data_IF_052063147672
#
_entry.id   IF_052063147672
#
_cell.length_a   1.000
_cell.length_b   1.000
_cell.length_c   1.000
_cell.angle_alpha   90.00
_cell.angle_beta   90.00
_cell.angle_gamma   90.00
#
_symmetry.space_group_name_H-M   'P 1'
#
loop_
_entity.id
_entity.type
_entity.pdbx_description
1 polymer ?
#
# COMPACT_ATOMS: atom_id res chain seq x y z
N UNK A 1 7.60 -3.16 42.26
CA UNK A 1 7.36 -3.07 40.68
C UNK A 1 6.22 -2.70 40.33
N UNK A 2 6.54 -1.59 40.03
CA UNK A 2 4.84 -1.01 39.41
C UNK A 2 4.83 -1.29 37.73
N UNK A 3 3.24 -1.86 37.48
CA UNK A 3 2.87 -2.24 36.65
C UNK A 3 2.01 -0.93 36.04
N UNK A 4 2.30 -0.30 35.02
CA UNK A 4 1.66 0.90 34.32
C UNK A 4 1.11 0.37 33.15
N UNK A 5 0.03 1.38 32.42
CA UNK A 5 -0.40 1.55 31.05
C UNK A 5 0.46 1.83 30.13
N UNK A 6 0.99 1.20 28.85
CA UNK A 6 1.89 1.63 28.18
C UNK A 6 1.45 2.56 26.80
N UNK A 7 1.67 2.67 26.10
CA UNK A 7 0.98 3.16 24.47
C UNK A 7 -0.54 2.75 24.44
N UNK A 8 -0.93 3.02 23.85
CA UNK A 8 -2.32 2.69 23.25
C UNK A 8 -3.10 3.24 22.14
N UNK A 9 -4.09 2.54 21.81
CA UNK A 9 -4.93 3.22 20.81
C UNK A 9 -6.36 2.39 20.46
N UNK A 10 -7.32 3.14 19.93
CA UNK A 10 -8.31 1.93 19.80
C UNK A 10 -9.03 2.65 18.47
N UNK A 11 -10.05 2.09 17.51
CA UNK A 11 -10.28 2.21 16.33
C UNK A 11 -11.56 1.77 15.71
N UNK A 12 -11.89 1.50 14.54
CA UNK A 12 -12.68 0.86 13.91
C UNK A 12 -12.30 0.41 13.07
N UNK A 13 -12.19 -0.81 12.29
CA UNK A 13 -11.80 -1.64 11.28
C UNK A 13 -12.41 -1.13 10.23
N UNK A 14 -11.63 -1.93 8.81
CA UNK A 14 -12.42 -2.63 7.59
C UNK A 14 -13.87 -1.96 7.61
N UNK A 15 -14.06 -0.71 7.93
CA UNK A 15 -15.19 -0.12 6.81
C UNK A 15 -15.31 -0.33 5.42
N UNK A 16 -16.25 -0.40 4.60
CA UNK A 16 -16.38 -1.03 3.59
C UNK A 16 -17.91 0.19 3.52
N UNK A 17 -17.27 0.88 2.61
CA UNK A 17 -17.83 1.98 1.74
C UNK A 17 -17.77 2.43 0.03
N UNK A 18 -18.98 2.55 -0.37
CA UNK A 18 -18.77 2.61 -1.98
C UNK A 18 -19.61 3.75 -1.70
N UNK A 19 -19.47 4.85 -2.37
CA UNK A 19 -20.06 5.85 -3.07
C UNK A 19 -19.67 5.91 -4.78
N UNK A 20 -21.22 6.04 -4.96
CA UNK A 20 -21.81 6.51 -6.39
C UNK A 20 -21.84 7.59 -6.66
N UNK A 21 -21.04 8.21 -7.61
CA UNK A 21 -21.58 9.91 -7.88
C UNK A 21 -22.33 9.62 -9.17
N UNK A 22 -23.60 10.60 -8.84
CA UNK A 22 -24.65 10.45 -10.20
C UNK A 22 -25.16 11.55 -10.68
N UNK A 23 -24.17 12.46 -10.76
CA UNK A 23 -24.41 13.94 -11.15
C UNK A 23 -25.07 14.05 -12.46
N UNK A 24 -24.16 13.28 -12.90
CA UNK A 24 -24.78 12.74 -14.81
C UNK A 24 -25.28 11.67 -15.07
N UNK A 25 -25.61 11.08 -16.32
CA UNK A 25 -25.89 9.88 -16.44
C UNK A 25 -25.05 8.96 -16.51
N UNK A 26 -23.26 9.51 -16.57
CA UNK A 26 -22.16 8.59 -16.72
C UNK A 26 -21.80 8.79 -15.06
N UNK A 27 -21.90 7.96 -14.33
CA UNK A 27 -21.84 7.67 -13.02
C UNK A 27 -19.99 7.64 -12.66
N UNK A 28 -19.70 7.97 -11.63
CA UNK A 28 -18.66 7.61 -11.09
C UNK A 28 -18.87 6.58 -10.14
N UNK A 29 -17.74 5.73 -9.80
CA UNK A 29 -17.82 4.60 -8.43
C UNK A 29 -16.35 5.18 -7.31
N UNK A 30 -16.20 5.13 -6.56
CA UNK A 30 -15.09 4.49 -5.35
C UNK A 30 -15.61 3.44 -4.64
N UNK A 31 -14.47 2.55 -4.46
CA UNK A 31 -15.10 1.70 -3.23
C UNK A 31 -14.11 1.42 -2.69
N UNK A 32 -13.98 1.74 -1.49
CA UNK A 32 -13.04 1.52 -0.33
C UNK A 32 -13.35 0.64 0.86
N UNK A 33 -12.01 0.63 1.64
CA UNK A 33 -12.10 0.01 2.99
C UNK A 33 -11.17 0.85 3.89
N UNK A 34 -11.75 1.48 5.30
CA UNK A 34 -11.43 2.04 5.90
C UNK A 34 -11.13 2.18 7.24
N UNK A 35 -10.22 2.18 7.42
CA UNK A 35 -9.55 2.00 9.10
C UNK A 35 -9.46 3.05 10.08
N UNK A 36 -9.84 3.51 11.20
CA UNK A 36 -9.30 4.24 11.92
C UNK A 36 -8.81 3.78 13.34
N UNK A 37 -7.93 4.73 14.11
CA UNK A 37 -6.80 4.38 15.03
C UNK A 37 -7.12 5.85 15.58
N UNK A 38 -7.58 5.94 16.92
CA UNK A 38 -7.75 6.90 17.53
C UNK A 38 -6.67 6.67 19.09
N UNK A 39 -5.77 7.61 18.99
CA UNK A 39 -4.85 7.62 20.26
C UNK A 39 -4.90 9.20 20.99
N UNK A 40 -4.97 8.84 22.40
CA UNK A 40 -4.89 10.14 22.97
C UNK A 40 -5.22 9.61 25.19
N UNK A 41 -5.56 10.60 25.79
CA UNK A 41 -5.58 10.02 27.05
C UNK A 41 -6.94 9.27 27.31
N UNK A 42 -6.65 7.84 26.90
CA UNK A 42 -7.89 6.97 27.20
C UNK A 42 -7.24 6.15 28.49
N UNK A 43 -6.52 6.47 29.59
CA UNK A 43 -5.98 5.78 30.56
C UNK A 43 -7.48 5.05 31.34
N UNK A 44 -8.77 5.85 31.63
CA UNK A 44 -9.35 5.57 32.76
C UNK A 44 -10.39 4.86 32.15
N UNK A 45 -10.60 4.51 31.15
CA UNK A 45 -11.14 3.35 30.05
C UNK A 45 -10.31 2.56 30.41
N UNK A 46 -9.40 2.39 30.31
CA UNK A 46 -8.42 0.59 30.63
C UNK A 46 -8.08 0.44 32.15
N UNK A 47 -7.80 1.34 33.04
CA UNK A 47 -7.55 1.36 34.45
C UNK A 47 -8.86 1.17 35.10
N UNK A 48 -9.78 1.87 34.85
CA UNK A 48 -11.59 2.20 35.64
C UNK A 48 -12.23 1.47 35.29
N UNK A 49 -12.64 1.46 33.50
CA UNK A 49 -13.31 1.41 32.45
C UNK A 49 -14.56 2.75 32.73
N UNK A 50 -14.37 2.98 32.81
CA UNK A 50 -14.72 4.32 32.44
C UNK A 50 -14.62 5.43 30.66
N UNK A 51 -15.56 5.72 30.17
CA UNK A 51 -15.51 5.55 28.67
C UNK A 51 -15.70 7.14 28.62
N UNK A 52 -15.50 7.75 29.44
CA UNK A 52 -16.34 9.50 28.96
C UNK A 52 -15.54 9.90 28.32
N UNK A 53 -14.18 9.58 28.11
CA UNK A 53 -13.34 10.25 27.08
C UNK A 53 -13.37 9.22 25.73
N UNK A 54 -14.03 8.56 25.81
CA UNK A 54 -14.26 7.23 24.45
C UNK A 54 -14.90 7.72 23.44
N UNK A 55 -14.69 8.00 22.47
CA UNK A 55 -15.94 8.28 21.30
C UNK A 55 -15.98 6.47 20.99
N UNK A 56 -17.26 6.52 20.85
CA UNK A 56 -17.69 4.87 20.43
C UNK A 56 -17.31 4.43 19.14
N UNK A 57 -16.58 3.40 18.75
CA UNK A 57 -16.56 2.81 17.64
C UNK A 57 -17.44 2.74 16.36
N UNK A 58 -18.56 2.61 16.96
CA UNK A 58 -19.71 3.06 15.86
C UNK A 58 -20.13 4.27 15.10
N UNK A 59 -19.49 5.01 16.32
CA UNK A 59 -19.46 6.82 16.03
C UNK A 59 -18.54 6.46 15.16
N UNK A 60 -17.37 6.28 15.16
CA UNK A 60 -16.29 6.39 14.40
C UNK A 60 -16.44 5.69 12.64
N UNK A 61 -17.39 4.79 12.85
CA UNK A 61 -18.14 4.32 11.60
C UNK A 61 -19.24 5.15 10.83
N UNK A 62 -20.22 5.53 11.44
CA UNK A 62 -21.00 6.64 10.92
C UNK A 62 -20.48 7.63 10.50
N UNK A 63 -19.21 7.86 11.16
CA UNK A 63 -18.49 9.26 10.11
C UNK A 63 -17.99 9.47 9.16
N UNK A 64 -17.15 8.12 8.92
CA UNK A 64 -16.96 7.46 7.37
C UNK A 64 -17.85 7.42 6.85
N UNK A 65 -18.76 6.92 6.63
CA UNK A 65 -20.09 7.05 5.91
C UNK A 65 -20.48 8.35 5.52
N UNK A 66 -20.70 9.36 6.41
CA UNK A 66 -20.79 10.91 6.68
C UNK A 66 -19.80 11.78 5.64
N UNK A 67 -18.73 11.23 5.91
CA UNK A 67 -17.42 12.23 5.03
C UNK A 67 -17.85 11.91 3.90
N UNK A 68 -17.69 10.79 3.72
CA UNK A 68 -17.91 10.09 2.05
C UNK A 68 -19.09 10.71 1.52
N UNK A 69 -19.99 11.09 2.44
CA UNK A 69 -21.01 11.74 1.58
C UNK A 69 -20.83 13.28 1.37
N UNK A 70 -20.52 13.80 2.39
CA UNK A 70 -20.49 15.24 2.72
C UNK A 70 -19.05 16.13 2.15
N UNK A 71 -17.68 15.45 2.12
CA UNK A 71 -16.87 15.61 1.98
C UNK A 71 -16.26 15.22 0.01
N UNK A 72 -16.81 14.04 0.02
CA UNK A 72 -16.71 13.51 -1.34
C UNK A 72 -15.58 12.39 -0.76
N UNK A 73 -15.41 11.57 -2.16
CA UNK A 73 -14.10 10.51 -2.19
C UNK A 73 -13.31 11.33 -3.82
N UNK A 74 -12.93 12.24 -3.47
CA UNK A 74 -12.13 12.80 -4.80
C UNK A 74 -10.77 12.08 -5.11
N UNK A 75 -10.20 12.00 -4.04
CA UNK A 75 -9.06 11.00 -3.60
C UNK A 75 -9.32 10.11 -2.00
N UNK A 76 -8.59 9.12 -2.15
CA UNK A 76 -8.50 8.71 -0.70
C UNK A 76 -7.30 9.39 0.42
N UNK A 77 -6.60 10.21 -0.12
CA UNK A 77 -5.78 10.58 0.68
C UNK A 77 -6.55 11.92 0.85
N UNK A 78 -7.34 12.55 0.48
CA UNK A 78 -7.69 13.70 1.13
C UNK A 78 -9.25 13.62 1.59
N UNK A 79 -9.73 12.44 1.58
CA UNK A 79 -10.74 11.49 2.38
C UNK A 79 -9.81 11.11 4.09
N UNK A 80 -8.70 10.83 4.02
CA UNK A 80 -8.53 10.38 4.91
C UNK A 80 -7.86 11.83 6.14
N UNK A 81 -7.54 12.78 5.19
CA UNK A 81 -6.96 14.11 5.59
C UNK A 81 -8.10 14.25 6.44
N UNK A 82 -9.34 14.43 5.65
CA UNK A 82 -10.95 15.02 6.23
C UNK A 82 -11.31 14.55 7.47
N UNK A 83 -11.14 12.79 7.57
CA UNK A 83 -11.43 12.10 8.70
C UNK A 83 -10.45 12.40 9.83
N UNK A 84 -8.89 11.80 9.46
CA UNK A 84 -7.99 12.64 10.81
C UNK A 84 -8.29 13.73 11.22
N UNK A 85 -7.80 14.67 10.70
CA UNK A 85 -8.26 16.33 10.99
C UNK A 85 -9.38 16.42 11.75
N UNK A 86 -10.77 15.86 11.39
CA UNK A 86 -12.10 16.02 12.85
C UNK A 86 -11.79 15.29 13.55
N UNK A 87 -10.88 13.80 13.65
CA UNK A 87 -11.04 13.15 15.41
C UNK A 87 -9.95 13.95 15.81
N UNK A 88 -8.78 14.81 15.97
CA UNK A 88 -7.89 15.41 16.01
C UNK A 88 -8.27 16.74 16.68
N UNK A 89 -9.13 17.34 15.79
CA UNK A 89 -9.34 18.66 15.93
C UNK A 89 -11.07 18.67 16.79
N UNK A 90 -12.21 18.60 16.32
CA UNK A 90 -13.40 18.18 16.99
C UNK A 90 -13.58 17.09 17.88
N UNK A 91 -12.74 15.98 18.44
CA UNK A 91 -12.76 15.06 19.32
C UNK A 91 -11.93 15.55 20.41
N UNK A 92 -12.38 16.36 21.73
CA UNK A 92 -11.19 16.76 22.39
C UNK A 92 -10.39 15.50 23.17
N UNK A 93 -10.74 14.51 23.68
CA UNK A 93 -9.66 14.01 24.51
C UNK A 93 -8.69 12.81 23.66
N UNK A 94 -8.84 13.06 21.65
CA UNK A 94 -7.90 12.50 20.66
C UNK A 94 -6.60 13.83 20.43
N UNK A 95 -5.53 13.23 20.78
CA UNK A 95 -4.40 13.88 20.26
C UNK A 95 -3.70 13.27 19.06
N UNK A 96 -4.14 12.42 18.40
CA UNK A 96 -3.62 11.64 17.28
C UNK A 96 -4.52 10.92 16.84
N UNK A 97 -4.77 10.58 15.44
CA UNK A 97 -5.74 9.89 14.42
C UNK A 97 -5.07 9.15 13.43
N UNK A 98 -4.88 7.49 12.88
CA UNK A 98 -4.56 7.00 11.85
C UNK A 98 -5.73 6.82 11.40
N UNK A 99 -5.59 7.09 10.03
CA UNK A 99 -6.86 6.56 8.55
C UNK A 99 -5.94 5.70 7.83
N UNK A 100 -6.57 4.31 7.78
CA UNK A 100 -5.71 3.71 6.26
C UNK A 100 -6.94 2.98 5.70
N UNK A 101 -6.64 3.24 4.63
CA UNK A 101 -7.44 3.33 3.70
C UNK A 101 -7.35 2.20 2.20
N UNK A 102 -7.90 0.95 1.76
CA UNK A 102 -7.54 0.49 0.91
C UNK A 102 -8.50 0.76 -0.44
N UNK A 103 -8.60 1.46 -1.64
CA UNK A 103 -9.36 1.55 -2.74
C UNK A 103 -9.32 -0.36 -3.57
N UNK A 104 -10.42 -0.40 -4.29
CA UNK A 104 -10.67 -1.26 -5.34
C UNK A 104 -10.74 -0.77 -6.68
N UNK A 105 -9.74 -1.35 -7.10
CA UNK A 105 -10.32 -0.71 -8.72
C UNK A 105 -11.29 -1.30 -9.65
N UNK A 106 -12.21 -0.47 -10.18
CA UNK A 106 -13.26 -0.46 -11.06
C UNK A 106 -12.86 -0.33 -12.49
N UNK A 107 -13.00 -1.06 -13.33
CA UNK A 107 -12.67 -0.62 -14.88
C UNK A 107 -14.01 -0.93 -15.49
N UNK A 108 -13.81 0.19 -16.58
CA UNK A 108 -15.80 0.61 -16.94
C UNK A 108 -15.77 -0.67 -17.80
N UNK A 109 -16.89 -1.17 -18.32
CA UNK A 109 -16.92 -2.26 -19.69
C UNK A 109 -17.12 -1.36 -20.45
N UNK A 110 -16.21 -1.59 -21.45
CA UNK A 110 -16.67 -1.67 -22.92
C UNK A 110 -17.41 -2.02 -23.86
N UNK A 111 -18.22 -1.67 -24.64
CA UNK A 111 -18.92 -2.18 -25.34
C UNK A 111 -18.90 -1.92 -26.94
N UNK A 112 -18.20 -2.43 -28.00
CA UNK A 112 -17.91 -1.83 -29.17
C UNK A 112 -16.66 -0.78 -29.49
N UNK A 113 -15.91 -1.03 -28.26
CA UNK A 113 -15.05 0.05 -27.98
C UNK A 113 -15.32 1.33 -27.74
N UNK A 114 -16.40 1.77 -26.80
CA UNK A 114 -17.14 3.20 -26.31
C UNK A 114 -17.25 2.26 -24.99
N UNK A 115 -17.11 3.18 -23.53
CA UNK A 115 -16.94 2.82 -22.05
C UNK A 115 -18.48 3.23 -21.52
N UNK A 116 -19.50 2.36 -21.28
CA UNK A 116 -20.29 1.95 -20.71
C UNK A 116 -20.50 2.97 -19.55
N UNK A 117 -21.60 3.84 -19.59
CA UNK A 117 -21.77 4.76 -18.64
C UNK A 117 -21.72 4.52 -16.76
N UNK A 118 -22.60 3.18 -16.71
CA UNK A 118 -22.76 2.61 -15.35
C UNK A 118 -22.35 1.75 -14.91
N UNK A 119 -21.51 0.58 -15.77
CA UNK A 119 -21.26 -0.69 -15.39
C UNK A 119 -19.94 -0.72 -15.46
N UNK A 120 -19.29 -1.28 -14.39
CA UNK A 120 -17.81 -2.01 -14.06
C UNK A 120 -17.44 -3.21 -13.99
N UNK A 121 -16.25 -3.99 -14.19
CA UNK A 121 -15.67 -5.28 -14.02
C UNK A 121 -15.00 -4.63 -13.31
N UNK A 122 -14.68 -5.65 -11.69
CA UNK A 122 -13.16 -5.63 -11.33
C UNK A 122 -12.24 -6.60 -11.79
N UNK A 123 -10.67 -5.70 -12.58
CA UNK A 123 -10.37 -7.07 -12.91
C UNK A 123 -9.07 -6.63 -12.31
N UNK A 124 -8.36 -7.45 -12.05
CA UNK A 124 -6.70 -7.89 -11.68
C UNK A 124 -6.35 -7.80 -9.58
N UNK A 125 -5.73 -7.89 -8.93
CA UNK A 125 -5.57 -8.11 -7.51
C UNK A 125 -5.30 -7.01 -7.33
N UNK A 126 -4.41 -6.17 -7.71
CA UNK A 126 -3.80 -4.94 -6.95
C UNK A 126 -5.14 -4.15 -6.19
N UNK A 127 -4.43 -3.60 -4.85
CA UNK A 127 -5.54 -2.69 -4.18
C UNK A 127 -4.17 -1.70 -4.04
N UNK A 128 -5.10 -0.12 -4.23
CA UNK A 128 -4.34 1.46 -3.94
C UNK A 128 -4.64 1.39 -2.68
N UNK A 129 -3.59 2.25 -1.52
CA UNK A 129 -3.41 2.39 -0.39
C UNK A 129 -2.85 3.53 -0.37
N UNK A 130 -3.47 4.03 0.95
CA UNK A 130 -3.43 5.16 1.51
C UNK A 130 -3.37 5.12 2.79
N UNK A 131 -1.95 5.96 4.00
CA UNK A 131 -2.05 6.13 5.42
C UNK A 131 -2.28 6.98 5.12
N UNK A 132 -2.83 8.22 6.67
CA UNK A 132 -3.32 9.55 6.43
C UNK A 132 -2.81 9.56 8.13
N UNK A 133 -1.87 9.78 9.48
CA UNK A 133 -1.32 10.59 10.18
C UNK A 133 -1.74 12.02 10.51
N UNK A 134 -2.26 12.39 11.82
CA UNK A 134 -2.11 13.60 12.03
C UNK A 134 -2.18 13.61 13.80
N UNK A 135 -1.17 14.06 14.05
CA UNK A 135 -0.69 14.28 15.58
C UNK A 135 -0.88 15.44 15.86
N UNK A 136 -1.27 15.94 17.24
CA UNK A 136 -0.88 17.06 17.72
C UNK A 136 -2.07 18.18 17.53
N UNK A 137 -2.52 19.22 18.46
CA UNK A 137 -3.40 19.81 18.46
C UNK A 137 -3.17 21.63 17.75
N UNK A 138 -3.84 22.07 17.14
CA UNK A 138 -3.56 23.50 16.47
C UNK A 138 -2.34 23.77 16.24
N UNK A 139 -1.37 24.77 16.43
CA UNK A 139 -0.10 25.23 15.76
C UNK A 139 0.92 23.97 15.74
N UNK A 140 0.61 22.97 17.09
CA UNK A 140 1.32 21.83 16.88
C UNK A 140 1.02 20.61 16.06
N UNK A 141 0.02 20.97 15.47
CA UNK A 141 -0.49 19.84 14.39
C UNK A 141 0.67 19.13 13.57
N UNK A 142 1.21 18.44 13.30
CA UNK A 142 1.68 17.38 11.90
C UNK A 142 0.62 16.40 11.75
N UNK A 143 1.57 16.34 9.94
CA UNK A 143 0.39 15.31 9.25
C UNK A 143 1.53 14.58 7.95
N UNK A 144 1.47 13.42 8.15
CA UNK A 144 2.24 12.74 7.33
C UNK A 144 0.79 11.90 6.41
N UNK A 145 1.60 11.67 5.42
CA UNK A 145 0.79 10.67 4.45
C UNK A 145 1.77 9.63 3.46
N UNK A 146 1.65 8.44 3.62
CA UNK A 146 2.17 7.66 2.73
C UNK A 146 0.65 7.29 1.72
N UNK A 147 1.29 7.06 0.42
CA UNK A 147 0.65 6.05 -0.80
C UNK A 147 1.28 4.31 -0.97
N UNK A 148 0.17 4.00 -1.42
CA UNK A 148 0.83 3.05 -1.95
C UNK A 148 0.13 1.95 -2.86
N UNK A 149 0.42 0.51 -2.78
CA UNK A 149 -0.18 -0.11 -3.64
C UNK A 149 -0.25 -1.64 -3.10
N UNK A 150 -0.72 -2.56 -3.26
CA UNK A 150 -0.68 -4.25 -3.07
C UNK A 150 -1.14 -4.93 -3.94
N UNK A 151 -0.38 -5.91 -3.93
CA UNK A 151 -0.56 -7.16 -4.75
C UNK A 151 -1.32 -7.05 -6.44
N UNK A 152 -0.08 -5.85 -6.99
CA UNK A 152 0.70 -5.96 -7.99
C UNK A 152 1.43 -6.48 -8.31
N UNK A 153 0.65 -7.82 -9.33
CA UNK A 153 1.56 -9.14 -10.04
C UNK A 153 1.92 -8.70 -11.14
N UNK A 154 3.43 -8.77 -10.98
CA UNK A 154 4.35 -8.46 -12.26
C UNK A 154 5.18 -9.71 -12.98
N UNK A 155 5.18 -9.65 -14.41
CA UNK A 155 5.85 -10.77 -14.39
C UNK A 155 7.24 -10.48 -15.69
N UNK A 156 8.16 -11.09 -15.86
CA UNK A 156 8.96 -11.05 -16.72
C UNK A 156 9.62 -12.21 -17.32
N UNK A 157 9.38 -12.76 -18.48
CA UNK A 157 10.10 -14.19 -19.36
C UNK A 157 11.16 -14.19 -19.50
N UNK A 158 11.82 -13.19 -19.18
CA UNK A 158 13.55 -12.95 -19.89
C UNK A 158 14.05 -11.72 -18.97
N UNK A 159 15.66 -11.69 -19.14
CA UNK A 159 16.25 -10.30 -18.89
C UNK A 159 16.17 -10.44 -17.14
N UNK A 160 16.42 -11.69 -15.82
CA UNK A 160 16.65 -12.07 -15.12
C UNK A 160 17.38 -13.26 -14.98
N UNK A 161 18.49 -12.62 -14.11
CA UNK A 161 19.85 -13.92 -13.56
C UNK A 161 19.57 -14.35 -11.97
N UNK A 162 20.41 -14.87 -11.64
CA UNK A 162 20.45 -15.58 -10.62
C UNK A 162 21.95 -16.19 -10.23
N UNK A 163 23.00 -15.36 -10.11
CA UNK A 163 24.35 -16.30 -10.61
C UNK A 163 25.41 -15.86 -9.14
N UNK A 164 26.40 -16.60 -9.11
CA UNK A 164 27.69 -16.39 -8.15
C UNK A 164 27.18 -15.69 -6.61
N UNK A 165 26.19 -16.38 -6.18
CA UNK A 165 25.72 -16.16 -4.81
C UNK A 165 26.31 -17.29 -3.87
N UNK A 166 26.32 -17.42 -2.91
CA UNK A 166 27.05 -17.86 -1.58
C UNK A 166 26.18 -19.31 -1.74
N UNK A 167 27.84 -20.26 -1.56
CA UNK A 167 27.00 -21.87 -1.44
C UNK A 167 27.53 -21.83 0.17
N UNK A 168 26.78 -23.05 0.82
CA UNK A 168 26.87 -23.92 1.88
C UNK A 168 26.47 -25.04 1.85
N UNK A 169 26.80 -26.16 2.35
CA UNK A 169 26.46 -27.61 2.49
C UNK A 169 25.06 -28.13 2.26
N UNK A 170 24.35 -26.63 2.58
CA UNK A 170 22.64 -27.23 1.88
C UNK A 170 21.98 -26.41 0.63
N UNK A 171 23.52 -26.05 0.32
CA UNK A 171 22.54 -25.13 -1.03
C UNK A 171 22.49 -25.91 -2.60
N UNK A 172 21.64 -26.11 -2.94
CA UNK A 172 21.15 -27.22 -4.44
C UNK A 172 20.70 -26.05 -5.35
N UNK A 173 20.12 -24.76 -5.30
CA UNK A 173 19.83 -24.26 -6.23
C UNK A 173 20.91 -24.05 -7.21
N UNK A 174 20.76 -23.81 -8.98
CA UNK A 174 21.35 -24.01 -9.38
C UNK A 174 22.14 -22.41 -10.18
N UNK A 175 22.97 -21.99 -10.58
CA UNK A 175 23.05 -20.38 -11.22
C UNK A 175 22.69 -20.90 -12.66
N UNK A 176 21.77 -19.18 -12.60
CA UNK A 176 21.00 -19.39 -14.10
C UNK A 176 21.45 -17.83 -14.28
N UNK A 177 21.98 -17.79 -15.88
CA UNK A 177 21.62 -16.93 -16.51
C UNK A 177 20.39 -15.79 -17.19
N UNK A 178 19.80 -16.66 -17.51
CA UNK A 178 18.47 -16.58 -17.83
C UNK A 178 17.17 -17.19 -17.03
N UNK A 179 16.09 -16.44 -16.49
CA UNK A 179 14.70 -17.01 -15.57
C UNK A 179 13.77 -16.34 -15.69
N UNK A 180 12.63 -16.64 -15.59
CA UNK A 180 10.97 -16.12 -14.88
C UNK A 180 11.57 -15.28 -13.99
N UNK A 181 10.95 -14.12 -13.68
CA UNK A 181 11.25 -13.36 -12.62
C UNK A 181 9.76 -12.94 -12.34
N UNK A 182 8.71 -13.32 -11.25
CA UNK A 182 7.61 -12.51 -11.17
C UNK A 182 7.24 -12.50 -9.75
N UNK A 183 6.52 -11.15 -9.06
CA UNK A 183 6.79 -11.08 -8.13
C UNK A 183 4.92 -10.88 -7.68
N UNK A 184 4.17 -10.49 -6.88
CA UNK A 184 3.13 -9.53 -5.88
C UNK A 184 3.77 -8.17 -5.00
N UNK A 185 4.24 -7.49 -5.39
CA UNK A 185 4.62 -6.60 -5.45
C UNK A 185 3.79 -5.46 -4.44
N UNK A 186 4.64 -5.31 -2.94
CA UNK A 186 4.12 -4.23 -2.33
C UNK A 186 4.92 -3.11 -2.18
N UNK A 187 4.37 -1.83 -2.77
CA UNK A 187 4.93 -0.81 -3.06
C UNK A 187 4.34 0.00 -1.77
N UNK A 188 5.29 1.35 -1.07
CA UNK A 188 4.50 2.27 -0.33
C UNK A 188 5.90 3.51 -0.07
N UNK A 189 5.34 5.04 -0.28
CA UNK A 189 5.76 5.53 -0.34
C UNK A 189 5.28 6.82 0.35
N UNK A 190 6.40 7.89 1.36
CA UNK A 190 5.77 8.46 2.04
C UNK A 190 5.80 10.10 1.11
N UNK A 191 4.97 10.82 1.59
CA UNK A 191 5.03 12.16 1.24
C UNK A 191 5.69 12.64 1.80
N UNK A 192 6.84 14.11 1.05
CA UNK A 192 6.89 15.53 1.98
C UNK A 192 6.15 16.34 1.88
N UNK A 193 5.28 16.79 0.98
CA UNK A 193 4.05 17.48 1.14
C UNK A 193 2.99 17.10 0.88
N UNK A 194 2.17 17.76 1.79
CA UNK A 194 0.38 17.66 1.01
C UNK A 194 0.04 18.61 -0.24
N UNK A 195 0.67 19.32 -0.85
CA UNK A 195 0.33 19.91 -1.91
C UNK A 195 0.60 18.55 -3.10
N UNK A 196 -0.16 18.01 -3.73
CA UNK A 196 0.02 16.68 -4.76
C UNK A 196 -1.22 16.51 -4.91
N UNK A 197 -1.24 16.37 -6.30
CA UNK A 197 -1.94 15.89 -7.24
C UNK A 197 -2.08 14.18 -6.84
N UNK A 198 -3.02 13.83 -5.65
CA UNK A 198 -2.45 12.32 -5.76
C UNK A 198 -3.57 11.81 -6.24
N UNK A 199 -4.26 11.47 -7.44
CA UNK A 199 -4.46 10.62 -8.73
C UNK A 199 -3.46 10.48 -9.59
N UNK A 200 -2.82 11.90 -9.99
CA UNK A 200 -1.41 12.13 -10.74
C UNK A 200 -0.40 11.20 -10.46
N UNK A 201 -0.02 11.54 -8.95
CA UNK A 201 1.14 11.04 -7.97
C UNK A 201 0.95 9.18 -8.21
N UNK A 202 -0.16 8.93 -7.61
CA UNK A 202 -0.17 7.50 -7.59
C UNK A 202 -0.49 6.68 -9.16
N UNK A 203 -0.83 6.88 -10.40
CA UNK A 203 -0.78 6.74 -11.63
C UNK A 203 0.40 6.67 -11.55
N UNK A 204 1.42 8.27 -12.11
CA UNK A 204 2.57 8.04 -12.19
C UNK A 204 3.81 6.89 -11.64
N UNK A 205 3.91 7.10 -10.07
CA UNK A 205 4.35 6.16 -9.16
C UNK A 205 4.32 4.90 -9.61
N UNK A 206 3.03 4.23 -9.95
CA UNK A 206 3.29 2.79 -10.05
C UNK A 206 3.43 2.83 -11.83
N UNK A 207 3.02 3.98 -12.61
CA UNK A 207 4.18 3.58 -14.04
C UNK A 207 5.34 3.62 -14.01
N UNK A 208 5.90 4.19 -12.95
CA UNK A 208 7.93 4.06 -12.65
C UNK A 208 8.07 2.74 -12.83
N UNK A 209 7.27 2.64 -11.60
CA UNK A 209 7.45 1.11 -11.03
C UNK A 209 7.54 -0.08 -11.79
N UNK A 210 6.05 -0.22 -12.71
CA UNK A 210 6.10 -0.89 -13.95
C UNK A 210 7.14 -1.32 -15.02
N UNK A 211 7.46 0.13 -15.63
CA UNK A 211 8.25 0.29 -16.39
C UNK A 211 9.69 0.05 -15.73
N UNK A 212 10.20 0.72 -14.54
CA UNK A 212 11.53 0.00 -14.11
C UNK A 212 11.35 -1.35 -13.79
N UNK A 213 10.25 -2.11 -13.53
CA UNK A 213 10.31 -3.95 -14.06
C UNK A 213 10.67 -4.61 -14.89
N UNK A 214 9.90 -3.26 -16.03
CA UNK A 214 10.51 -3.76 -17.40
C UNK A 214 11.54 -3.80 -17.93
N UNK A 215 11.80 -2.30 -17.79
CA UNK A 215 13.17 -2.08 -18.77
C UNK A 215 15.05 -2.36 -17.86
N UNK A 216 15.08 -2.70 -16.47
CA UNK A 216 16.49 -3.50 -15.50
C UNK A 216 16.00 -4.95 -16.29
N UNK A 217 17.70 -4.77 -17.07
CA UNK A 217 18.25 -6.54 -16.87
C UNK A 217 18.55 -6.39 -15.53
N UNK A 218 17.75 -7.67 -14.67
CA UNK A 218 18.04 -7.92 -12.93
C UNK A 218 18.78 -8.64 -12.60
N UNK A 219 20.24 -8.77 -12.14
CA UNK A 219 21.34 -8.97 -11.69
C UNK A 219 20.59 -10.36 -10.60
N UNK A 220 19.54 -9.48 -9.83
CA UNK A 220 19.45 -9.70 -8.66
C UNK A 220 17.81 -8.69 -8.32
N UNK A 221 17.16 -9.76 -7.95
CA UNK A 221 15.83 -9.03 -7.49
C UNK A 221 15.82 -7.39 -6.37
N UNK A 222 16.90 -7.54 -5.41
CA UNK A 222 17.81 -6.45 -4.75
C UNK A 222 17.82 -5.24 -5.53
N UNK A 223 18.29 -5.59 -6.43
CA UNK A 223 18.97 -4.36 -7.59
C UNK A 223 17.81 -4.19 -8.33
N UNK A 224 16.97 -4.71 -8.57
CA UNK A 224 15.76 -4.33 -9.35
C UNK A 224 14.90 -3.31 -8.41
N UNK A 225 14.95 -3.55 -6.70
CA UNK A 225 13.59 -3.31 -5.87
C UNK A 225 14.47 -1.50 -5.67
N UNK A 226 15.70 -1.75 -5.64
CA UNK A 226 16.36 -0.31 -5.57
C UNK A 226 16.66 0.60 -6.54
N UNK A 227 16.30 -0.28 -7.76
CA UNK A 227 15.84 0.74 -8.95
C UNK A 227 15.14 1.35 -9.13
N UNK A 228 13.83 0.67 -8.74
CA UNK A 228 12.98 1.13 -8.87
C UNK A 228 12.55 2.19 -8.15
N UNK A 229 12.58 2.03 -6.37
CA UNK A 229 12.36 3.02 -5.85
C UNK A 229 13.78 4.13 -6.24
N UNK A 230 14.69 4.25 -6.50
CA UNK A 230 15.32 5.05 -7.28
C UNK A 230 14.87 6.16 -7.92
N UNK A 231 14.01 5.68 -9.30
CA UNK A 231 13.15 6.22 -10.34
C UNK A 231 12.31 6.75 -9.87
N UNK A 232 11.62 6.12 -8.67
CA UNK A 232 10.27 6.88 -8.14
C UNK A 232 10.99 8.10 -7.58
N UNK A 233 12.22 8.20 -6.83
CA UNK A 233 12.43 9.66 -5.56
C UNK A 233 12.97 10.40 -7.29
N UNK A 234 13.58 9.79 -8.18
CA UNK A 234 14.22 10.83 -9.34
C UNK A 234 13.18 11.57 -10.06
N UNK A 235 12.09 11.12 -10.03
CA UNK A 235 10.84 11.53 -10.92
C UNK A 235 9.59 12.59 -9.81
N UNK A 236 9.66 11.97 -8.69
CA UNK A 236 9.37 12.81 -7.85
C UNK A 236 9.79 13.41 -6.67
N UNK A 237 9.77 14.76 -6.60
CA UNK A 237 10.66 15.42 -5.67
C UNK A 237 9.88 15.50 -4.27
N UNK A 238 8.75 15.84 -4.48
CA UNK A 238 7.70 15.84 -2.72
C UNK A 238 7.58 14.00 -2.48
N UNK A 239 8.62 13.18 -2.84
CA UNK A 239 8.28 11.99 -2.13
C UNK A 239 9.90 11.44 -1.50
N UNK A 240 9.78 11.08 -0.14
CA UNK A 240 10.81 11.08 1.10
C UNK A 240 11.42 9.72 0.67
N UNK A 241 10.91 8.53 0.82
CA UNK A 241 10.97 7.55 1.13
C UNK A 241 9.95 6.18 0.24
N UNK A 242 10.86 5.26 -0.68
CA UNK A 242 10.03 4.67 -0.97
C UNK A 242 10.52 2.85 -0.66
N UNK A 243 9.32 2.30 -0.04
CA UNK A 243 9.66 0.88 0.84
C UNK A 243 8.59 0.05 -0.19
N UNK A 244 9.35 -1.20 -0.74
CA UNK A 244 9.21 -2.48 -1.05
C UNK A 244 9.38 -3.41 -0.94
N UNK A 245 8.16 -4.35 -1.31
CA UNK A 245 7.99 -5.87 -0.70
C UNK A 245 7.54 -6.62 -1.64
N UNK A 246 8.47 -7.31 -2.32
CA UNK A 246 8.53 -8.85 -3.25
C UNK A 246 8.64 -9.94 -2.98
N UNK A 247 7.35 -11.06 -2.74
CA UNK A 247 7.74 -11.95 -2.86
C UNK A 247 7.90 -12.68 -4.16
N UNK A 248 8.41 -13.34 -4.30
CA UNK A 248 9.33 -13.80 -5.39
C UNK A 248 8.36 -15.29 -6.06
N UNK A 249 7.42 -15.03 -6.78
CA UNK A 249 6.62 -16.06 -7.54
C UNK A 249 7.33 -16.81 -8.36
N UNK A 250 7.58 -18.21 -7.94
CA UNK A 250 9.16 -18.88 -8.26
C UNK A 250 8.16 -19.93 -9.67
N UNK A 251 8.81 -19.51 -10.85
CA UNK A 251 8.71 -20.42 -12.10
C UNK A 251 10.03 -21.25 -12.20
N UNK A 252 9.98 -22.59 -12.05
CA UNK A 252 11.19 -23.84 -12.06
C UNK A 252 10.61 -24.51 -13.03
N UNK A 253 11.89 -24.69 -14.14
CA UNK A 253 12.06 -24.85 -15.56
C UNK A 253 11.45 -26.95 -15.09
N UNK A 254 10.24 -26.97 -15.61
CA UNK A 254 9.86 -28.37 -15.97
C UNK A 254 10.52 -29.25 -16.62
N UNK A 255 11.22 -30.27 -15.87
CA UNK A 255 12.00 -31.80 -16.97
C UNK A 255 10.77 -32.67 -17.34
N UNK A 256 11.16 -32.19 -19.06
CA UNK A 256 10.57 -33.40 -19.69
C UNK A 256 11.04 -34.12 -20.46
N UNK A 257 12.35 -34.32 -20.26
CA UNK A 257 13.73 -35.65 -20.22
C UNK A 257 12.56 -36.66 -20.62
N UNK A 258 12.34 -36.88 -18.81
CA UNK A 258 11.46 -38.31 -18.90
C UNK A 258 10.30 -38.40 -19.80
N UNK A 259 9.90 -37.60 -20.59
CA UNK A 259 8.67 -37.80 -21.80
C UNK A 259 9.86 -37.50 -23.27
N UNK A 260 11.08 -37.69 -23.18
CA UNK A 260 11.91 -37.72 -24.05
C UNK A 260 12.00 -36.16 -24.89
N UNK A 261 11.59 -35.00 -24.53
CA UNK A 261 11.01 -33.92 -25.15
C UNK A 261 12.40 -32.54 -24.07
N UNK A 262 12.80 -32.14 -25.05
CA UNK A 262 13.49 -30.58 -24.17
C UNK A 262 12.70 -29.43 -24.25
N UNK A 263 12.80 -29.29 -23.10
CA UNK A 263 12.33 -27.85 -22.56
C UNK A 263 13.18 -26.80 -22.84
N UNK A 264 13.34 -26.02 -23.74
CA UNK A 264 13.70 -24.88 -24.04
C UNK A 264 13.34 -23.33 -23.20
N UNK A 265 13.32 -23.35 -21.81
CA UNK A 265 12.76 -22.36 -21.16
C UNK A 265 11.03 -22.09 -21.64
N UNK A 266 10.42 -22.95 -21.92
CA UNK A 266 9.12 -22.84 -22.02
C UNK A 266 7.88 -23.52 -21.05
N UNK A 267 8.46 -24.48 -20.70
CA UNK A 267 7.41 -25.31 -19.97
C UNK A 267 7.98 -24.73 -18.15
N UNK A 268 7.24 -24.55 -17.09
CA UNK A 268 7.38 -24.12 -16.01
C UNK A 268 6.39 -24.47 -15.35
N UNK A 269 6.64 -25.01 -14.09
CA UNK A 269 5.91 -25.39 -12.70
C UNK A 269 5.72 -24.33 -12.13
N UNK A 270 4.91 -23.60 -11.72
CA UNK A 270 4.79 -22.40 -10.88
C UNK A 270 4.52 -22.53 -9.59
N UNK A 271 5.36 -21.73 -8.86
CA UNK A 271 5.26 -22.12 -7.20
C UNK A 271 5.15 -21.05 -6.55
N UNK A 272 4.07 -20.61 -5.63
CA UNK A 272 4.14 -19.40 -4.75
C UNK A 272 3.89 -19.87 -3.38
N UNK A 273 4.59 -20.77 -2.63
CA UNK A 273 4.55 -21.07 -1.82
C UNK A 273 6.21 -22.79 -1.82
N UNK A 274 6.98 -22.43 -0.84
CA UNK A 274 7.19 -21.11 -0.12
C UNK A 274 7.86 -20.29 -0.83
N UNK A 275 8.08 -19.00 -0.76
CA UNK A 275 8.52 -17.96 -1.51
C UNK A 275 9.62 -17.41 -0.46
N UNK A 276 10.59 -16.54 -1.31
CA UNK A 276 11.84 -15.50 -1.09
C UNK A 276 11.35 -14.19 -0.98
N UNK A 277 11.48 -13.62 0.15
CA UNK A 277 10.82 -12.03 0.55
C UNK A 277 11.71 -11.60 0.61
N UNK A 278 11.97 -10.27 -0.66
CA UNK A 278 12.69 -9.26 -0.71
C UNK A 278 12.37 -8.56 -0.96
N UNK A 279 13.00 -7.48 0.39
CA UNK A 279 12.43 -5.86 0.77
C UNK A 279 13.48 -4.91 0.95
N UNK A 280 13.43 -3.72 0.46
CA UNK A 280 14.01 -2.68 0.30
C UNK A 280 13.45 -1.26 1.09
N UNK A 281 14.07 -0.84 1.98
CA UNK A 281 13.97 1.05 1.38
C UNK A 281 14.79 1.65 0.87
N UNK A 282 13.94 2.79 0.08
CA UNK A 282 14.87 3.68 -0.66
C UNK A 282 14.50 4.92 -0.32
N UNK A 283 15.49 5.61 0.04
CA UNK A 283 15.06 7.14 0.31
C UNK A 283 16.32 8.32 0.40
N UNK A 284 15.78 9.30 -0.14
CA UNK A 284 17.20 10.56 0.10
C UNK A 284 17.98 10.52 1.04
N UNK A 285 19.06 11.06 1.30
CA UNK A 285 19.42 11.48 2.29
C UNK A 285 19.36 12.51 3.36
N UNK A 286 18.75 13.39 2.36
CA UNK A 286 18.16 14.50 3.29
C UNK A 286 16.66 14.09 3.58
N UNK A 287 16.31 13.38 3.70
CA UNK A 287 14.89 13.36 3.79
C UNK A 287 14.34 13.58 5.24
N UNK A 288 13.31 14.27 5.52
CA UNK A 288 12.68 14.30 6.53
C UNK A 288 12.92 12.94 7.73
N UNK A 289 12.64 13.15 8.88
CA UNK A 289 12.05 12.19 9.92
C UNK A 289 10.72 11.51 9.17
N UNK A 290 11.08 10.82 9.24
CA UNK A 290 9.47 10.11 8.50
C UNK A 290 8.85 9.97 9.73
N UNK A 291 8.81 9.85 11.24
CA UNK A 291 7.65 10.15 12.29
C UNK A 291 6.67 8.69 12.23
N UNK A 292 5.73 9.16 12.55
CA UNK A 292 4.19 8.03 12.45
C UNK A 292 3.85 7.70 11.21
N UNK A 293 4.90 8.07 10.17
CA UNK A 293 4.01 7.89 8.59
C UNK A 293 4.20 5.95 8.38
N UNK A 294 5.07 5.32 9.20
CA UNK A 294 4.98 3.88 8.70
C UNK A 294 4.36 3.03 9.76
N UNK A 295 3.71 3.76 10.92
CA UNK A 295 3.16 3.37 11.92
C UNK A 295 2.09 2.47 11.00
N UNK A 296 1.67 1.29 11.81
CA UNK A 296 0.65 0.40 11.28
C UNK A 296 -0.56 0.62 12.15
N UNK A 297 -1.73 0.32 11.10
CA UNK A 297 -2.98 0.14 12.16
C UNK A 297 -3.33 -0.95 13.24
N UNK A 298 -2.41 -1.77 13.15
CA UNK A 298 -2.53 -3.19 14.19
C UNK A 298 -1.00 -3.28 14.99
N UNK A 299 -0.51 -1.41 14.96
CA UNK A 299 1.03 -1.46 15.28
C UNK A 299 1.27 -1.48 16.24
N UNK A 300 0.42 -2.06 17.78
CA UNK A 300 0.62 -2.20 19.08
C UNK A 300 1.21 -3.56 18.87
N UNK A 301 1.20 -4.45 17.84
CA UNK A 301 1.10 -6.16 18.03
C UNK A 301 2.89 -6.11 17.64
#
# INVERSE_FOLDING_TARGET
MAIVLGPNQYGKAENRVVRTQRDTPRHEIRDINVSSALRGDFSAAHLEGDQSAVLPTDTQKNTAYAYAKEQGLTSIEDYGLALARHYVDDVEPVQGARIEIEEFAWERVSIDGVEHDHTWVRRGQEVRLAAVTVEGTADAQQTWVTGGLKDLVILKSTGSEFHGFLTDPYTTLVPTTDRVMATSLVATWHYSSLDVDWEAAYAGVKNVLVRTFAEVHSLALQQTLFQMGKRVLEAYGFIAEVRLSAPNKHHFLYDLGRFGLENANEVFHADDRPYGLIQASVLRDDAPAAGPAWDAYTGLV
#
